data_IF_495400856972
#
_entry.id   IF_495400856972
#
_cell.length_a   1.000
_cell.length_b   1.000
_cell.length_c   1.000
_cell.angle_alpha   90.00
_cell.angle_beta   90.00
_cell.angle_gamma   90.00
#
_symmetry.space_group_name_H-M   'P 1'
#
loop_
_entity.id
_entity.type
_entity.pdbx_description
1 polymer ?
#
# COMPACT_ATOMS: atom_id res chain seq x y z
N UNK A 1 11.32 -3.49 -16.47
CA UNK A 1 12.56 -3.22 -16.35
C UNK A 1 13.18 -3.60 -15.38
N UNK A 2 12.76 -3.35 -13.82
CA UNK A 2 13.31 -3.85 -13.07
C UNK A 2 14.40 -2.68 -12.34
N UNK A 3 14.28 -1.34 -13.15
CA UNK A 3 14.75 0.00 -12.27
C UNK A 3 14.25 0.96 -11.96
N UNK A 4 14.19 1.30 -11.04
CA UNK A 4 13.70 2.41 -10.11
C UNK A 4 14.51 3.92 -10.34
N UNK A 5 14.35 5.11 -10.78
CA UNK A 5 15.12 6.09 -10.82
C UNK A 5 14.36 7.26 -9.36
N UNK A 6 14.75 8.07 -8.83
CA UNK A 6 14.57 8.36 -7.89
C UNK A 6 15.09 10.25 -8.34
N UNK A 7 14.51 11.30 -8.31
CA UNK A 7 14.47 12.78 -8.94
C UNK A 7 14.28 13.46 -8.02
N UNK A 8 15.10 14.17 -7.85
CA UNK A 8 14.86 15.49 -6.26
C UNK A 8 14.84 16.82 -6.78
N UNK A 9 14.08 17.21 -6.69
CA UNK A 9 13.51 18.74 -7.55
C UNK A 9 14.68 19.64 -6.50
N UNK A 10 15.18 20.79 -7.14
CA UNK A 10 15.87 21.35 -6.28
C UNK A 10 15.48 23.09 -6.27
N UNK A 11 14.08 22.87 -6.69
CA UNK A 11 13.44 24.22 -6.09
C UNK A 11 13.81 25.29 -7.57
N UNK A 12 12.93 26.48 -7.38
CA UNK A 12 13.73 27.56 -7.89
C UNK A 12 14.81 28.67 -7.35
N UNK A 13 15.72 27.74 -7.58
CA UNK A 13 16.92 28.50 -7.48
C UNK A 13 18.19 28.35 -8.93
N UNK A 14 17.25 27.80 -9.72
CA UNK A 14 17.97 28.51 -11.16
C UNK A 14 17.54 29.71 -11.77
N UNK A 15 18.36 30.84 -11.60
CA UNK A 15 18.09 31.95 -12.57
C UNK A 15 18.10 31.76 -13.99
N UNK A 16 17.58 30.31 -14.47
CA UNK A 16 17.77 30.37 -15.82
C UNK A 16 16.50 30.10 -16.36
N UNK A 17 15.45 30.76 -17.61
CA UNK A 17 14.49 29.87 -17.99
C UNK A 17 14.96 28.65 -18.90
N UNK A 18 14.82 27.56 -18.20
CA UNK A 18 15.39 26.80 -19.60
C UNK A 18 15.23 25.61 -19.07
N UNK A 19 16.20 25.30 -17.57
CA UNK A 19 16.41 23.74 -16.97
C UNK A 19 15.55 23.30 -16.23
N UNK A 20 14.83 22.31 -16.13
CA UNK A 20 14.08 21.60 -15.24
C UNK A 20 14.66 21.25 -14.22
N UNK A 21 13.99 21.86 -13.21
CA UNK A 21 15.01 22.00 -11.48
C UNK A 21 15.10 20.10 -10.98
N UNK A 22 14.93 18.92 -11.58
CA UNK A 22 15.02 17.69 -11.31
C UNK A 22 16.40 17.55 -11.83
N UNK A 23 16.81 16.40 -10.79
CA UNK A 23 17.81 16.02 -10.91
C UNK A 23 17.82 14.95 -10.71
N UNK A 24 18.20 13.87 -11.17
CA UNK A 24 18.34 12.68 -10.94
C UNK A 24 19.70 11.84 -9.67
N UNK A 25 19.14 11.48 -8.83
CA UNK A 25 19.87 11.43 -7.74
C UNK A 25 19.80 10.32 -6.99
N UNK A 26 19.64 8.78 -7.66
CA UNK A 26 19.53 7.32 -7.37
C UNK A 26 19.04 6.72 -8.40
N UNK A 27 19.91 5.54 -8.96
CA UNK A 27 19.38 4.75 -9.85
C UNK A 27 19.22 3.42 -8.94
N UNK A 28 18.44 2.22 -9.33
CA UNK A 28 18.28 0.85 -8.45
C UNK A 28 17.79 0.35 -9.30
N UNK A 29 18.64 -1.30 -9.45
CA UNK A 29 19.03 -1.67 -10.49
C UNK A 29 19.00 -3.12 -10.18
N UNK A 30 18.46 -3.50 -8.84
CA UNK A 30 18.43 -4.73 -7.96
C UNK A 30 17.39 -5.85 -8.45
N UNK A 31 16.11 -5.47 -8.83
CA UNK A 31 14.87 -6.44 -9.40
C UNK A 31 15.69 -7.08 -11.01
N UNK A 32 15.08 -8.26 -10.81
CA UNK A 32 15.19 -8.81 -12.21
C UNK A 32 14.20 -9.13 -12.81
N UNK A 33 12.95 -8.42 -12.28
CA UNK A 33 11.68 -8.48 -13.29
C UNK A 33 10.77 -6.86 -13.39
N UNK A 34 10.10 -6.93 -13.96
CA UNK A 34 9.15 -5.57 -13.52
C UNK A 34 8.91 -5.25 -12.56
N UNK A 35 9.50 -3.80 -12.21
CA UNK A 35 8.96 -3.17 -10.87
C UNK A 35 7.01 -2.44 -11.26
N UNK A 36 6.33 -3.25 -10.35
CA UNK A 36 4.89 -3.01 -10.76
C UNK A 36 4.10 -1.95 -9.59
N UNK A 37 4.59 -1.90 -8.44
CA UNK A 37 4.68 -0.33 -7.80
C UNK A 37 5.60 -0.02 -6.84
N UNK A 38 5.67 1.43 -6.45
CA UNK A 38 6.34 2.03 -5.75
C UNK A 38 5.75 3.03 -4.47
N UNK A 39 6.17 2.97 -3.37
CA UNK A 39 5.25 3.50 -2.28
C UNK A 39 6.27 4.45 -1.48
N UNK A 40 6.30 5.73 -1.44
CA UNK A 40 6.86 6.71 -0.25
C UNK A 40 6.62 6.17 0.89
N UNK A 41 7.08 5.98 2.31
CA UNK A 41 6.83 6.40 3.63
C UNK A 41 6.54 7.50 3.97
N UNK A 42 5.51 7.06 5.02
CA UNK A 42 5.12 8.78 5.70
C UNK A 42 6.82 9.34 6.09
N UNK A 43 6.55 10.92 5.80
CA UNK A 43 7.63 11.68 5.98
C UNK A 43 8.18 11.66 7.17
N UNK A 44 7.55 11.28 7.85
CA UNK A 44 7.68 11.57 9.91
C UNK A 44 9.79 10.08 9.46
N UNK A 45 9.13 9.01 8.63
CA UNK A 45 10.62 8.29 8.71
C UNK A 45 11.41 8.37 7.87
N UNK A 46 11.30 9.67 7.21
CA UNK A 46 12.56 9.87 6.22
C UNK A 46 12.24 10.16 4.88
N UNK A 47 13.33 10.08 3.55
CA UNK A 47 12.59 9.66 2.60
C UNK A 47 13.53 7.76 2.45
N UNK A 48 11.95 7.01 2.16
CA UNK A 48 12.20 5.74 2.55
C UNK A 48 11.39 5.12 1.38
N UNK A 49 11.73 4.19 0.58
CA UNK A 49 10.39 4.36 -0.62
C UNK A 49 10.97 2.78 -0.74
N UNK A 50 9.09 1.58 -0.89
CA UNK A 50 9.28 0.64 -1.36
C UNK A 50 8.97 0.37 -2.83
N UNK A 51 9.18 -0.61 -3.48
CA UNK A 51 9.29 -1.12 -4.66
C UNK A 51 8.84 -2.81 -4.56
N UNK A 52 7.82 -2.89 -4.92
CA UNK A 52 7.93 -4.41 -5.28
C UNK A 52 7.34 -5.02 -6.60
N UNK A 53 8.19 -6.13 -6.71
CA UNK A 53 8.46 -6.57 -8.16
C UNK A 53 7.55 -7.95 -8.36
N UNK A 54 7.83 -8.10 -9.89
CA UNK A 54 7.34 -9.52 -10.29
C UNK A 54 8.34 -10.75 -10.15
N UNK A 55 9.20 -10.17 -9.20
CA UNK A 55 10.79 -11.20 -9.01
C UNK A 55 9.98 -11.73 -7.71
N UNK A 56 9.19 -11.13 -7.11
CA UNK A 56 8.79 -11.78 -5.81
C UNK A 56 9.59 -11.02 -4.74
N UNK A 57 9.96 -10.31 -4.85
CA UNK A 57 10.83 -9.01 -3.79
C UNK A 57 10.35 -7.81 -3.52
N UNK A 58 10.54 -7.35 -2.34
CA UNK A 58 10.17 -6.27 -2.10
C UNK A 58 11.62 -5.36 -1.89
N UNK A 59 11.91 -4.40 -2.42
CA UNK A 59 13.08 -3.87 -1.80
C UNK A 59 12.67 -2.08 -1.20
N UNK A 60 13.40 -2.15 0.13
CA UNK A 60 12.86 -0.82 0.28
C UNK A 60 14.43 -0.10 0.58
N UNK A 61 14.17 1.70 -0.20
CA UNK A 61 15.31 1.94 -0.03
C UNK A 61 15.17 3.42 0.95
N UNK A 62 16.64 3.44 1.35
CA UNK A 62 16.41 4.16 3.01
C UNK A 62 17.39 5.36 2.60
N UNK A 63 17.19 6.69 2.56
CA UNK A 63 18.30 8.01 2.43
C UNK A 63 19.19 8.30 3.64
N UNK A 64 20.33 8.34 3.93
CA UNK A 64 20.80 7.99 5.40
C UNK A 64 20.97 9.24 5.27
N UNK A 65 21.46 10.09 6.80
CA UNK A 65 21.99 11.03 6.77
C UNK A 65 23.78 11.68 6.39
N UNK A 66 24.52 10.35 5.91
CA UNK A 66 25.54 10.64 5.20
C UNK A 66 25.42 10.88 3.87
N UNK A 67 23.98 10.72 3.42
CA UNK A 67 23.60 11.16 1.62
C UNK A 67 24.29 9.55 1.14
N UNK A 68 23.97 8.68 2.18
CA UNK A 68 23.85 7.52 1.16
C UNK A 68 22.61 6.79 0.89
N UNK A 69 22.84 5.93 0.07
CA UNK A 69 21.24 5.00 0.19
C UNK A 69 21.71 3.60 0.57
N UNK A 70 20.82 3.00 1.86
CA UNK A 70 20.45 1.70 2.29
C UNK A 70 19.43 0.69 1.45
N UNK A 71 19.57 -0.16 1.46
CA UNK A 71 18.87 -1.26 0.50
C UNK A 71 18.42 -2.53 1.38
N UNK A 72 17.43 -2.51 2.05
CA UNK A 72 16.53 -3.72 2.72
C UNK A 72 15.70 -4.83 1.96
N UNK A 73 16.31 -6.04 0.80
CA UNK A 73 15.55 -6.74 0.21
C UNK A 73 14.90 -8.17 1.01
N UNK A 74 13.57 -7.97 0.65
CA UNK A 74 12.49 -8.65 1.62
C UNK A 74 11.91 -9.86 0.16
N UNK A 75 12.16 -11.07 0.48
CA UNK A 75 11.55 -12.03 -0.12
C UNK A 75 9.98 -12.24 0.48
N UNK A 76 9.18 -11.43 -0.43
CA UNK A 76 7.86 -11.13 -0.27
C UNK A 76 6.80 -12.35 -1.21
N UNK A 77 6.62 -12.59 -1.91
CA UNK A 77 5.80 -12.99 -2.88
C UNK A 77 6.06 -14.13 -3.58
N UNK A 78 5.91 -15.64 -3.32
CA UNK A 78 6.49 -16.16 -5.07
C UNK A 78 5.28 -16.08 -5.55
N UNK A 79 6.22 -16.22 -7.00
CA UNK A 79 5.47 -15.67 -7.92
C UNK A 79 5.49 -14.21 -8.69
N UNK A 80 5.14 -13.60 -7.68
CA UNK A 80 5.41 -11.92 -8.17
C UNK A 80 4.77 -10.80 -7.09
N UNK A 81 5.31 -10.10 -6.53
CA UNK A 81 4.75 -8.84 -5.92
C UNK A 81 4.10 -7.62 -6.84
N UNK A 82 2.62 -7.67 -6.47
CA UNK A 82 1.97 -6.53 -7.37
C UNK A 82 1.93 -5.53 -6.88
N UNK A 83 1.44 -4.91 -5.63
CA UNK A 83 1.31 -3.85 -4.92
C UNK A 83 2.14 -3.55 -3.66
N UNK A 84 2.51 -2.46 -3.35
CA UNK A 84 3.27 -2.12 -1.79
C UNK A 84 2.02 -0.63 -1.18
N UNK A 85 1.80 -0.67 0.19
CA UNK A 85 1.56 0.34 0.50
C UNK A 85 2.15 0.41 1.77
N UNK A 86 1.81 1.78 2.30
CA UNK A 86 3.24 1.87 3.88
C UNK A 86 1.89 2.15 4.37
N UNK A 87 1.61 1.65 5.42
CA UNK A 87 0.81 2.27 6.68
C UNK A 87 1.03 3.78 7.52
N UNK A 88 -0.22 4.14 7.64
CA UNK A 88 0.12 5.54 7.92
C UNK A 88 1.14 5.45 9.83
N UNK A 89 1.62 6.41 9.67
CA UNK A 89 2.58 6.48 11.32
C UNK A 89 1.46 6.29 12.37
N UNK A 90 1.94 5.09 12.97
CA UNK A 90 1.34 4.72 14.17
C UNK A 90 2.54 4.63 15.29
N UNK A 91 2.09 5.35 16.50
CA UNK A 91 3.13 5.21 18.01
C UNK A 91 2.94 3.93 18.43
N UNK A 92 4.08 3.15 19.09
CA UNK A 92 3.89 1.80 19.76
C UNK A 92 4.31 2.98 21.14
N UNK A 93 4.22 2.37 22.39
CA UNK A 93 4.51 2.93 23.81
C UNK A 93 4.15 4.02 23.81
N UNK A 94 4.36 4.21 25.48
CA UNK A 94 3.72 5.37 26.18
C UNK A 94 5.50 5.69 26.53
N UNK A 95 5.40 7.49 26.95
CA UNK A 95 6.46 8.11 27.47
C UNK A 95 7.58 8.32 26.65
N UNK A 96 8.72 7.74 27.15
CA UNK A 96 10.10 7.37 27.14
C UNK A 96 10.24 6.25 25.97
N UNK A 97 9.46 5.56 26.18
CA UNK A 97 9.81 4.28 25.26
C UNK A 97 8.60 3.97 23.92
N UNK A 98 8.05 5.56 23.72
CA UNK A 98 7.26 5.97 22.42
C UNK A 98 8.09 5.45 21.33
N UNK A 99 7.94 4.97 20.37
CA UNK A 99 8.68 4.88 19.02
C UNK A 99 7.57 4.34 17.81
N UNK A 100 8.12 5.10 16.50
CA UNK A 100 7.46 4.81 15.23
C UNK A 100 7.39 3.43 14.82
N UNK A 101 6.06 2.80 14.75
CA UNK A 101 6.08 1.35 13.29
C UNK A 101 5.74 1.72 12.19
N UNK A 102 7.52 1.33 11.66
CA UNK A 102 7.48 1.33 10.45
C UNK A 102 7.09 -0.13 9.98
N UNK A 103 5.64 0.21 9.29
CA UNK A 103 4.60 -0.85 8.80
C UNK A 103 4.98 -0.58 7.12
N UNK A 104 4.14 -1.83 6.59
CA UNK A 104 4.53 -1.83 5.34
C UNK A 104 3.26 -2.98 4.87
N UNK A 105 2.66 -2.80 3.68
CA UNK A 105 1.63 -4.23 3.41
C UNK A 105 2.20 -4.39 1.94
N UNK A 106 2.35 -5.74 1.39
CA UNK A 106 2.83 -6.25 -0.02
C UNK A 106 1.58 -7.44 -0.15
N UNK A 107 1.24 -7.16 -1.48
CA UNK A 107 0.27 -8.21 -2.27
C UNK A 107 0.97 -8.93 -3.55
N UNK A 108 0.55 -9.90 -3.77
CA UNK A 108 0.88 -11.02 -4.70
C UNK A 108 0.12 -12.41 -5.27
N UNK A 109 1.06 -12.65 -6.32
CA UNK A 109 0.42 -14.09 -7.08
C UNK A 109 -0.17 -14.85 -6.43
N UNK A 110 0.60 -14.72 -4.93
CA UNK A 110 0.08 -16.11 -4.45
C UNK A 110 -1.39 -16.05 -3.35
N UNK A 111 -2.19 -15.01 -3.45
CA UNK A 111 -3.42 -14.36 -3.25
C UNK A 111 -3.66 -14.19 -1.50
N UNK A 112 -2.33 -13.96 -1.32
CA UNK A 112 -2.20 -13.73 0.23
C UNK A 112 -1.66 -11.83 0.18
N UNK A 113 -2.21 -10.87 1.02
CA UNK A 113 -1.77 -9.98 2.03
C UNK A 113 -0.57 -9.86 2.96
N UNK A 114 0.39 -9.37 3.25
CA UNK A 114 1.47 -9.74 3.91
C UNK A 114 1.86 -8.22 4.45
N UNK A 115 1.78 -8.39 6.01
CA UNK A 115 2.04 -7.15 7.12
C UNK A 115 3.75 -7.34 7.03
N UNK A 116 4.43 -6.40 7.08
CA UNK A 116 6.04 -6.27 7.42
C UNK A 116 6.22 -5.10 8.14
N UNK A 117 7.33 -5.62 9.47
CA UNK A 117 7.34 -4.64 10.13
C UNK A 117 8.95 -4.47 10.25
N UNK A 118 9.82 -3.22 10.47
CA UNK A 118 10.60 -3.19 10.81
C UNK A 118 11.37 -3.44 12.49
N UNK A 119 11.89 -4.46 12.52
CA UNK A 119 12.58 -5.08 13.77
C UNK A 119 13.75 -4.49 13.98
N UNK A 120 14.06 -3.88 14.79
CA UNK A 120 15.52 -2.83 15.25
C UNK A 120 16.40 -3.94 15.45
N UNK A 121 15.92 -5.62 16.42
CA UNK A 121 16.55 -6.26 17.29
C UNK A 121 17.38 -6.98 15.70
N UNK A 122 16.90 -6.91 14.16
CA UNK A 122 17.44 -7.72 12.96
C UNK A 122 17.78 -6.46 11.96
N UNK A 123 17.56 -5.76 11.77
CA UNK A 123 17.75 -4.59 11.54
C UNK A 123 17.20 -4.92 9.92
N UNK A 124 16.05 -4.91 9.87
CA UNK A 124 15.55 -5.36 8.77
C UNK A 124 14.31 -5.65 8.99
N UNK A 125 13.14 -5.47 7.59
CA UNK A 125 11.86 -6.15 7.49
C UNK A 125 11.43 -7.51 7.93
N UNK A 126 10.44 -7.99 8.77
CA UNK A 126 9.77 -8.77 8.87
C UNK A 126 8.80 -9.03 8.75
N UNK A 127 8.25 -10.28 8.25
CA UNK A 127 6.64 -10.54 8.29
C UNK A 127 6.15 -11.17 9.30
N UNK A 128 5.10 -10.24 9.72
CA UNK A 128 4.39 -10.31 11.24
C UNK A 128 2.90 -10.54 10.84
N UNK A 129 2.36 -10.71 9.80
CA UNK A 129 0.81 -11.46 9.54
C UNK A 129 0.57 -11.60 8.01
N UNK A 130 -0.24 -12.50 7.99
CA UNK A 130 -0.85 -12.92 6.26
C UNK A 130 -2.49 -12.78 6.64
N UNK A 131 -3.27 -12.18 5.80
CA UNK A 131 -4.35 -11.35 5.70
C UNK A 131 -4.45 -12.43 4.42
N UNK A 132 -5.42 -13.66 4.60
CA UNK A 132 -5.70 -14.98 3.93
C UNK A 132 -6.92 -14.82 3.33
N UNK A 133 -7.82 -14.55 2.57
CA UNK A 133 -9.43 -14.71 2.43
C UNK A 133 -9.62 -14.49 0.93
N UNK A 134 -8.52 -13.90 -0.16
CA UNK A 134 -8.71 -14.25 -1.37
C UNK A 134 -8.49 -15.04 -1.84
N UNK A 135 -9.21 -15.39 -3.47
CA UNK A 135 -8.68 -16.52 -3.87
C UNK A 135 -8.23 -16.58 -5.06
N UNK A 136 -7.76 -15.39 -5.65
CA UNK A 136 -6.70 -15.43 -6.61
C UNK A 136 -6.09 -14.10 -6.36
N UNK A 137 -5.05 -14.15 -7.46
CA UNK A 137 -3.98 -12.58 -7.31
C UNK A 137 -4.36 -11.49 -6.55
N UNK A 138 -3.73 -11.21 -5.69
CA UNK A 138 -3.84 -9.83 -5.17
C UNK A 138 -3.50 -9.02 -5.94
N UNK A 139 -4.24 -7.79 -6.93
CA UNK A 139 -3.48 -7.11 -7.61
C UNK A 139 -3.54 -5.54 -7.05
N UNK A 140 -4.08 -5.28 -5.93
CA UNK A 140 -3.82 -3.76 -5.30
C UNK A 140 -3.94 -4.08 -3.67
N UNK A 141 -2.88 -3.03 -2.92
CA UNK A 141 -3.67 -2.56 -1.55
C UNK A 141 -2.98 -1.92 -1.21
N UNK A 142 -3.62 -1.15 -0.35
CA UNK A 142 -4.15 0.66 -0.10
C UNK A 142 -4.34 0.93 1.29
N UNK A 143 -3.31 1.12 2.30
CA UNK A 143 -3.53 1.82 3.70
C UNK A 143 -4.32 3.64 3.80
N UNK A 144 -5.58 3.54 4.19
CA UNK A 144 -6.22 4.58 4.44
C UNK A 144 -5.24 5.60 5.06
N UNK A 145 -4.96 6.88 4.51
CA UNK A 145 -4.73 7.68 5.35
C UNK A 145 -5.53 7.99 6.81
N UNK A 146 -4.46 8.09 7.55
CA UNK A 146 -5.19 8.19 9.17
C UNK A 146 -5.30 9.83 9.68
N UNK A 147 -6.02 10.41 9.10
CA UNK A 147 -6.65 11.57 9.16
C UNK A 147 -7.48 11.88 10.48
N UNK A 148 -7.38 11.62 11.68
CA UNK A 148 -8.37 11.12 12.96
C UNK A 148 -9.09 9.83 12.98
N UNK A 149 -9.11 9.08 12.23
CA UNK A 149 -9.43 7.69 12.37
C UNK A 149 -9.43 7.18 13.14
N UNK A 150 -10.15 6.20 14.31
CA UNK A 150 -10.15 5.61 15.61
C UNK A 150 -9.70 4.43 14.97
N UNK A 151 -9.21 4.33 13.89
CA UNK A 151 -8.65 2.61 13.56
C UNK A 151 -7.79 2.46 12.59
N UNK A 152 -7.17 1.43 12.17
CA UNK A 152 -6.66 1.48 10.58
C UNK A 152 -7.35 1.02 9.71
N UNK A 153 -7.29 1.34 8.70
CA UNK A 153 -8.25 0.81 7.22
C UNK A 153 -6.95 0.38 6.23
N UNK A 154 -7.27 -0.71 5.46
CA UNK A 154 -6.84 -1.53 4.84
C UNK A 154 -7.59 -1.87 3.31
N UNK A 155 -7.76 -1.39 2.78
CA UNK A 155 -8.35 -2.03 1.29
C UNK A 155 -7.39 -3.07 0.29
N UNK A 156 -8.14 -4.15 0.03
CA UNK A 156 -7.25 -5.43 -1.15
C UNK A 156 -8.40 -5.64 -2.37
N UNK A 157 -7.93 -5.35 -3.57
CA UNK A 157 -8.80 -5.64 -4.50
C UNK A 157 -8.13 -7.27 -5.27
N UNK A 158 -8.83 -7.56 -5.82
CA UNK A 158 -8.24 -9.30 -6.54
C UNK A 158 -8.90 -9.36 -7.66
N UNK A 159 -7.97 -10.44 -8.37
CA UNK A 159 -8.40 -10.77 -9.73
C UNK A 159 -9.61 -11.80 -9.53
N UNK A 160 -9.42 -12.22 -7.91
CA UNK A 160 -11.18 -12.92 -7.54
C UNK A 160 -12.30 -12.15 -8.02
N UNK A 161 -12.32 -10.75 -8.11
CA UNK A 161 -13.47 -10.18 -8.36
C UNK A 161 -14.03 -9.67 -7.18
N UNK A 162 -13.32 -9.34 -5.79
CA UNK A 162 -13.58 -8.80 -4.51
C UNK A 162 -12.85 -7.95 -4.22
N UNK A 163 -13.23 -7.02 -3.12
CA UNK A 163 -12.37 -6.00 -2.58
C UNK A 163 -12.97 -6.42 -1.20
N UNK A 164 -11.84 -6.49 -0.41
CA UNK A 164 -11.68 -6.67 1.06
C UNK A 164 -11.61 -4.97 1.98
N UNK A 165 -12.24 -5.08 2.78
CA UNK A 165 -11.78 -3.79 3.91
C UNK A 165 -11.29 -4.41 5.07
N UNK A 166 -9.80 -4.18 5.44
CA UNK A 166 -9.13 -4.98 6.55
C UNK A 166 -9.05 -3.65 7.83
N UNK A 167 -9.34 -3.93 9.32
CA UNK A 167 -9.93 -3.00 9.91
C UNK A 167 -8.76 -3.25 11.28
N UNK A 168 -8.25 -2.91 12.08
CA UNK A 168 -7.12 -3.30 12.66
C UNK A 168 -7.74 -1.60 13.75
N UNK A 169 -8.48 -2.10 15.21
CA UNK A 169 -8.34 -0.89 16.31
C UNK A 169 -7.28 -0.16 17.21
N UNK A 170 -6.52 -0.96 17.22
CA UNK A 170 -4.81 -0.67 18.20
C UNK A 170 -3.69 -1.90 16.63
N UNK A 171 -2.35 -1.38 16.96
CA UNK A 171 -1.57 -1.78 16.55
C UNK A 171 -1.44 -3.76 16.40
N UNK A 172 -1.81 -3.76 17.43
CA UNK A 172 -1.89 -5.53 17.88
C UNK A 172 -3.06 -6.49 18.24
N UNK A 173 -4.30 -5.75 17.49
CA UNK A 173 -5.63 -6.38 17.32
C UNK A 173 -5.43 -7.32 16.24
N UNK A 174 -5.58 -8.13 16.32
CA UNK A 174 -6.53 -8.94 15.01
C UNK A 174 -6.92 -8.23 13.65
N UNK A 175 -6.45 -8.68 12.86
CA UNK A 175 -7.37 -7.76 11.66
C UNK A 175 -8.79 -8.29 11.17
N UNK A 176 -10.01 -7.37 11.33
CA UNK A 176 -11.12 -7.93 10.57
C UNK A 176 -11.29 -7.84 9.56
N UNK A 177 -11.97 -8.56 8.55
CA UNK A 177 -11.97 -8.54 7.00
C UNK A 177 -13.64 -8.15 7.19
N UNK A 178 -13.97 -7.04 6.33
CA UNK A 178 -15.12 -6.89 5.74
C UNK A 178 -15.51 -6.86 4.03
N UNK A 179 -15.90 -7.63 3.64
CA UNK A 179 -16.30 -7.76 2.42
C UNK A 179 -16.86 -6.23 1.43
N UNK A 180 -16.57 -5.30 0.48
CA UNK A 180 -17.45 -5.02 -0.18
C UNK A 180 -18.41 -5.56 -1.19
N UNK A 181 -19.77 -5.05 -0.83
CA UNK A 181 -20.91 -6.06 -1.66
C UNK A 181 -21.07 -4.81 -3.02
N UNK A 182 -21.32 -5.43 -3.72
CA UNK A 182 -21.85 -4.21 -5.03
C UNK A 182 -22.52 -4.54 -5.50
N UNK A 183 -23.38 -5.22 -5.48
CA UNK A 183 -24.90 -5.34 -5.32
C UNK A 183 -25.95 -5.58 -4.09
N UNK A 184 -27.24 -4.81 -4.27
CA UNK A 184 -27.76 -5.23 -3.14
C UNK A 184 -28.87 -6.48 -3.82
N UNK A 185 -28.84 -7.24 -4.72
CA UNK A 185 -29.20 -8.61 -5.28
C UNK A 185 -29.01 -9.37 -4.61
N UNK A 186 -29.31 -10.48 -3.60
CA UNK A 186 -28.66 -11.28 -3.23
C UNK A 186 -28.00 -12.24 -3.88
N UNK A 187 -28.34 -12.75 -5.17
CA UNK A 187 -27.68 -13.73 -6.23
C UNK A 187 -26.33 -13.32 -6.60
N UNK A 188 -25.90 -11.53 -6.77
CA UNK A 188 -25.18 -10.89 -7.30
C UNK A 188 -24.04 -9.87 -6.21
N UNK A 189 -24.37 -10.19 -4.96
CA UNK A 189 -23.84 -9.89 -3.82
C UNK A 189 -22.49 -9.48 -3.50
N UNK A 190 -21.74 -10.52 -4.08
CA UNK A 190 -20.56 -10.81 -3.63
C UNK A 190 -19.50 -10.58 -4.01
N UNK A 191 -19.90 -10.49 -5.63
CA UNK A 191 -18.50 -10.25 -6.36
C UNK A 191 -18.59 -8.96 -7.70
N UNK A 192 -17.51 -8.55 -7.91
CA UNK A 192 -17.68 -7.33 -8.98
C UNK A 192 -17.82 -8.30 -10.43
N UNK A 193 -18.38 -7.02 -10.73
CA UNK A 193 -18.75 -7.49 -12.53
C UNK A 193 -17.35 -8.49 -13.43
N UNK A 194 -16.22 -7.98 -12.66
CA UNK A 194 -15.01 -8.42 -13.57
C UNK A 194 -13.82 -8.51 -12.33
N UNK A 195 -12.71 -8.46 -13.01
CA UNK A 195 -11.26 -8.03 -12.08
C UNK A 195 -10.96 -6.95 -11.23
N UNK A 196 -11.10 -6.76 -10.26
CA UNK A 196 -10.91 -5.26 -9.36
C UNK A 196 -9.36 -5.03 -9.64
N UNK A 197 -8.73 -3.90 -10.17
CA UNK A 197 -7.75 -4.00 -10.71
C UNK A 197 -6.95 -2.64 -9.50
N UNK A 198 -7.58 -2.03 -9.03
CA UNK A 198 -7.32 -0.63 -7.98
C UNK A 198 -7.91 -0.70 -6.87
N UNK A 199 -7.62 -0.27 -6.16
CA UNK A 199 -8.19 0.52 -4.51
C UNK A 199 -7.23 1.98 -4.35
N UNK A 200 -8.05 3.07 -4.02
CA UNK A 200 -7.45 4.35 -4.10
C UNK A 200 -8.08 4.88 -3.04
N UNK A 201 -7.81 5.43 -1.64
CA UNK A 201 -8.43 6.19 -0.46
C UNK A 201 -8.23 7.29 -1.24
N UNK A 202 -9.72 8.44 -0.63
CA UNK A 202 -9.59 9.87 -0.34
C UNK A 202 -9.00 10.47 0.94
N UNK A 203 -7.94 11.36 0.94
CA UNK A 203 -6.94 12.27 1.28
C UNK A 203 -7.21 12.21 2.74
N UNK A 204 -8.66 11.95 2.85
CA UNK A 204 -9.82 12.12 4.49
C UNK A 204 -9.32 10.17 4.76
N UNK A 205 -8.98 9.33 3.89
CA UNK A 205 -9.49 8.36 4.84
C UNK A 205 -10.93 7.80 4.72
N UNK A 206 -11.69 8.43 4.33
CA UNK A 206 -13.50 7.75 4.38
C UNK A 206 -13.76 7.75 3.17
N UNK A 207 -13.26 7.55 2.19
CA UNK A 207 -13.86 7.46 0.60
C UNK A 207 -12.72 6.59 0.17
N UNK A 208 -13.48 5.49 -0.48
CA UNK A 208 -12.61 4.36 -1.30
C UNK A 208 -13.04 4.45 -2.41
N UNK A 209 -12.25 5.07 -3.40
CA UNK A 209 -12.26 4.26 -5.02
C UNK A 209 -12.29 3.10 -5.50
N UNK A 210 -12.84 2.10 -6.29
CA UNK A 210 -12.32 0.81 -6.46
C UNK A 210 -12.38 0.92 -8.51
N UNK A 211 -11.50 0.75 -9.10
CA UNK A 211 -11.67 0.28 -10.30
C UNK A 211 -11.68 -1.14 -10.76
N UNK A 212 -13.20 -1.08 -11.21
CA UNK A 212 -13.23 -2.79 -12.07
C UNK A 212 -12.57 -2.97 -13.39
N UNK A 213 -12.57 -4.23 -13.81
CA UNK A 213 -12.52 -4.46 -15.24
C UNK A 213 -13.26 -4.15 -16.14
N UNK A 214 -14.50 -3.89 -15.98
CA UNK A 214 -15.41 -3.52 -16.53
C UNK A 214 -15.33 -2.18 -17.57
N UNK A 215 -14.32 -0.91 -16.70
CA UNK A 215 -14.18 -0.24 -17.13
C UNK A 215 -15.01 0.83 -16.12
N UNK A 216 -15.33 0.25 -15.26
CA UNK A 216 -16.06 0.83 -14.11
C UNK A 216 -15.09 1.73 -13.05
N UNK A 217 -15.93 2.77 -12.24
CA UNK A 217 -15.39 3.40 -10.73
C UNK A 217 -16.10 3.59 -10.25
N UNK A 218 -16.22 2.96 -8.96
CA UNK A 218 -17.54 3.15 -8.05
C UNK A 218 -16.62 3.93 -6.40
N UNK A 219 -17.00 4.44 -5.75
CA UNK A 219 -16.87 5.14 -4.95
C UNK A 219 -17.66 4.35 -3.67
N UNK A 220 -16.80 4.37 -2.29
CA UNK A 220 -17.79 3.69 -1.42
C UNK A 220 -17.36 4.42 -0.42
N UNK A 221 -18.07 3.80 0.66
CA UNK A 221 -18.22 5.06 2.50
C UNK A 221 -18.74 4.12 3.35
N UNK A 222 -18.16 4.18 4.39
CA UNK A 222 -18.61 3.43 5.65
C UNK A 222 -19.68 4.23 6.37
N UNK A 223 -21.28 3.77 6.24
CA UNK A 223 -22.07 4.88 6.79
C UNK A 223 -21.82 4.39 8.62
N UNK A 224 -22.81 5.06 9.07
CA UNK A 224 -22.66 5.36 11.19
C UNK A 224 -22.78 3.79 12.05
N UNK A 225 -23.52 3.07 10.78
CA UNK A 225 -23.41 1.33 11.46
C UNK A 225 -22.06 0.64 11.20
N UNK A 226 -21.64 1.26 10.43
CA UNK A 226 -20.29 0.26 9.92
C UNK A 226 -20.64 -0.61 8.69
N UNK A 227 -20.86 -0.16 7.74
CA UNK A 227 -21.88 -1.41 6.86
C UNK A 227 -20.78 -0.16 5.45
N UNK A 228 -20.22 -0.84 4.59
CA UNK A 228 -19.53 0.26 3.12
C UNK A 228 -21.06 -0.15 2.24
N UNK A 229 -21.08 1.76 2.04
CA UNK A 229 -22.21 1.35 0.80
C UNK A 229 -21.47 2.08 -0.55
N UNK A 230 -21.88 1.89 -1.69
CA UNK A 230 -21.37 2.48 -3.27
C UNK A 230 -22.48 4.01 -2.80
N UNK A 231 -21.61 5.25 -3.04
CA UNK A 231 -22.42 6.19 -2.96
C UNK A 231 -21.89 6.99 -4.64
N UNK A 232 -21.51 6.50 -5.53
CA UNK A 232 -21.30 6.58 -6.34
C UNK A 232 -20.59 5.61 -7.62
N UNK A 233 -21.22 5.60 -8.65
CA UNK A 233 -20.45 4.75 -10.00
C UNK A 233 -20.02 5.96 -10.99
N UNK A 234 -19.06 5.47 -11.94
CA UNK A 234 -18.84 6.29 -13.13
C UNK A 234 -18.43 5.40 -13.84
N UNK A 235 -18.69 5.50 -15.51
CA UNK A 235 -18.46 5.00 -16.53
C UNK A 235 -17.09 5.57 -17.40
#
# INVERSE_FOLDING_TARGET
DGKVFIWKNDGMNGTYAGASGWTRIKDHALHTASVNSIAWAPHELGATLACASSDGRVSVLTFNEDGSWSVDLVAAHPGGCHAVSWMPLVTAGAGADAHFMRRFATAGCDAVVKIWEFSDEHNRYIEIDQLKQHRDWVRDVAFAPSLGLARTYLATASQDRTVLIWTQNTPNDPWKCTPLLPSTKPEDRTKFPDTVWRVSWSVSGNVLAVSCGDGKVSLWKENLKGAWECISEYV
#
